data_IF_495537690531
#
_entry.id   IF_495537690531
#
_cell.length_a   1.000
_cell.length_b   1.000
_cell.length_c   1.000
_cell.angle_alpha   90.00
_cell.angle_beta   90.00
_cell.angle_gamma   90.00
#
_symmetry.space_group_name_H-M   'P 1'
#
loop_
_entity.id
_entity.type
_entity.pdbx_description
1 polymer ?
#
# COMPACT_ATOMS: atom_id res chain seq x y z
N UNK A 1 0.09 19.91 -19.64
CA UNK A 1 -0.19 19.97 -18.16
C UNK A 1 0.93 19.34 -17.63
N UNK A 2 1.91 20.23 -17.20
CA UNK A 2 2.88 19.97 -16.31
C UNK A 2 2.47 18.63 -15.21
N UNK A 3 3.63 17.35 -15.35
CA UNK A 3 3.82 16.55 -14.07
C UNK A 3 3.10 17.32 -12.67
N UNK A 4 3.76 18.25 -12.84
CA UNK A 4 3.80 18.95 -11.40
C UNK A 4 2.55 19.12 -11.01
N UNK A 5 1.69 19.16 -11.31
CA UNK A 5 -0.33 19.22 -10.83
C UNK A 5 -0.58 18.12 -11.08
N UNK A 6 -0.06 17.04 -10.84
CA UNK A 6 -0.99 15.85 -11.07
C UNK A 6 -1.07 15.07 -9.67
N UNK A 7 -2.68 15.35 -9.33
CA UNK A 7 -2.74 14.79 -7.91
C UNK A 7 -3.16 13.37 -8.36
N UNK A 8 -2.54 12.82 -7.50
CA UNK A 8 -2.70 11.11 -7.58
C UNK A 8 -3.26 10.71 -5.92
N UNK A 9 -4.26 10.34 -5.98
CA UNK A 9 -4.38 9.43 -4.66
C UNK A 9 -3.96 7.94 -4.51
N UNK A 10 -2.55 7.71 -3.62
CA UNK A 10 -2.08 6.84 -3.19
C UNK A 10 -3.06 6.11 -1.62
N UNK A 11 -3.60 4.80 -2.29
CA UNK A 11 -4.41 3.53 -1.58
C UNK A 11 -3.48 2.77 -0.59
N UNK A 12 -3.26 1.97 -0.01
CA UNK A 12 -3.11 0.42 0.13
C UNK A 12 -4.33 -0.31 0.90
N UNK A 13 -4.63 -1.74 0.26
CA UNK A 13 -5.58 -2.21 0.94
C UNK A 13 -4.87 -3.96 1.54
N UNK A 14 -4.95 -4.73 2.89
CA UNK A 14 -4.82 -5.55 3.15
C UNK A 14 -5.61 -7.05 1.91
N UNK A 15 -4.76 -7.68 1.42
CA UNK A 15 -5.18 -8.76 0.61
C UNK A 15 -5.23 -9.78 1.80
N UNK A 16 -4.11 -10.47 2.56
CA UNK A 16 -4.15 -11.35 3.03
C UNK A 16 -3.04 -11.00 4.87
N UNK A 17 -3.08 -11.76 4.95
CA UNK A 17 -2.50 -12.35 7.15
C UNK A 17 -2.64 -13.22 7.43
N UNK A 18 -1.44 -13.93 7.32
CA UNK A 18 -1.41 -15.54 7.55
C UNK A 18 -0.35 -15.81 7.90
N UNK A 19 -0.58 -16.47 8.61
CA UNK A 19 1.02 -17.13 9.18
C UNK A 19 1.97 -15.97 9.83
N UNK A 20 2.07 -15.26 10.26
CA UNK A 20 2.84 -13.79 10.33
C UNK A 20 3.18 -13.13 8.94
N UNK A 21 2.85 -13.36 8.21
CA UNK A 21 2.99 -13.18 6.64
C UNK A 21 1.77 -12.26 6.27
N UNK A 22 1.95 -10.66 6.09
CA UNK A 22 0.87 -9.64 5.42
C UNK A 22 1.46 -9.52 3.49
N UNK A 23 0.28 -9.10 3.10
CA UNK A 23 0.25 -8.86 1.88
C UNK A 23 -0.80 -7.67 1.64
N UNK A 24 0.37 -6.55 0.94
CA UNK A 24 -0.52 -5.68 0.39
C UNK A 24 -0.55 -4.87 -0.48
N UNK A 25 -1.78 -4.70 -1.22
CA UNK A 25 -1.64 -3.53 -2.20
C UNK A 25 -1.49 -2.69 -2.39
N UNK A 26 -0.93 -1.78 -3.11
CA UNK A 26 -0.90 -0.31 -3.11
C UNK A 26 -1.46 0.26 -4.50
N UNK A 27 -2.24 0.64 -4.18
CA UNK A 27 -3.13 1.72 -5.36
C UNK A 27 -3.05 3.03 -5.45
N UNK A 28 -2.75 3.52 -6.85
CA UNK A 28 -3.06 4.54 -7.57
C UNK A 28 -4.18 4.67 -8.19
N UNK A 29 -4.78 5.69 -8.30
CA UNK A 29 -6.34 5.90 -8.25
C UNK A 29 -7.20 5.01 -8.58
N UNK A 30 -7.27 4.68 -7.41
CA UNK A 30 -8.21 2.90 -7.54
C UNK A 30 -7.62 1.85 -7.93
N UNK A 31 -6.28 2.15 -8.98
CA UNK A 31 -5.47 0.41 -9.63
C UNK A 31 -4.79 0.47 -8.69
N UNK A 32 -5.00 -0.89 -8.71
CA UNK A 32 -3.26 -1.80 -8.47
C UNK A 32 -2.40 -1.66 -8.61
N UNK A 33 -0.90 -1.08 -8.70
CA UNK A 33 -0.18 -0.99 -9.32
C UNK A 33 1.28 -1.72 -8.42
N UNK A 34 1.28 -2.41 -7.46
CA UNK A 34 1.72 -2.74 -6.58
C UNK A 34 1.41 -3.97 -5.61
N UNK A 35 2.65 -5.27 -5.28
CA UNK A 35 2.24 -5.75 -4.39
C UNK A 35 3.31 -5.83 -3.61
N UNK A 36 2.90 -5.99 -2.03
CA UNK A 36 4.31 -6.04 -0.90
C UNK A 36 3.99 -7.41 0.11
N UNK A 37 4.77 -8.11 0.42
CA UNK A 37 4.54 -8.92 1.23
C UNK A 37 5.53 -8.62 2.38
N UNK A 38 5.22 -8.65 3.63
CA UNK A 38 6.19 -9.47 4.70
C UNK A 38 5.72 -9.53 6.14
N UNK A 39 7.38 -9.33 7.00
CA UNK A 39 6.02 -9.66 8.34
C UNK A 39 5.09 -8.98 8.87
N UNK A 40 4.43 -9.02 9.24
CA UNK A 40 2.56 -8.35 9.72
C UNK A 40 2.88 -7.53 10.67
N UNK A 41 3.86 -7.81 11.77
CA UNK A 41 4.16 -6.92 12.38
C UNK A 41 4.76 -5.32 12.12
N UNK A 42 5.77 -5.70 11.44
CA UNK A 42 6.47 -4.71 10.68
C UNK A 42 5.84 -4.11 10.09
N UNK A 43 5.18 -4.44 8.99
CA UNK A 43 4.12 -4.25 8.14
C UNK A 43 3.31 -3.48 8.44
N UNK A 44 2.41 -3.50 9.73
CA UNK A 44 1.45 -2.74 10.47
C UNK A 44 2.22 -1.24 10.66
N UNK A 45 2.96 -1.36 11.54
CA UNK A 45 4.39 -0.56 12.05
C UNK A 45 4.70 0.42 11.14
N UNK A 46 4.94 -0.37 9.32
CA UNK A 46 5.07 0.96 8.34
C UNK A 46 3.64 1.28 8.09
N UNK A 47 2.77 0.99 8.04
CA UNK A 47 1.41 1.33 7.18
C UNK A 47 1.08 2.57 8.26
N UNK A 48 1.07 1.99 9.09
CA UNK A 48 0.10 3.55 10.36
C UNK A 48 0.38 4.67 10.13
N UNK A 49 1.78 4.88 9.67
CA UNK A 49 2.29 5.89 9.16
C UNK A 49 2.33 6.76 8.16
N UNK A 50 1.38 5.98 6.89
CA UNK A 50 1.09 6.28 5.68
C UNK A 50 -0.28 7.04 5.41
N UNK A 51 -0.20 8.33 6.16
CA UNK A 51 -0.93 9.53 5.76
C UNK A 51 -0.76 10.35 4.38
#
# INVERSE_FOLDING_TARGET
MSIRDLKVNVSWHIIADIDDCMVVAFCVDGKMVSIVSGKSDEMYEKLRHFD
#
